data_IF_482233478373
#
_entry.id   IF_482233478373
#
_cell.length_a   1.000
_cell.length_b   1.000
_cell.length_c   1.000
_cell.angle_alpha   90.00
_cell.angle_beta   90.00
_cell.angle_gamma   90.00
#
_symmetry.space_group_name_H-M   'P 1'
#
loop_
_entity.id
_entity.type
_entity.pdbx_description
1 polymer ?
#
# COMPACT_ATOMS: atom_id res chain seq x y z
N UNK A 1 -1.23 -11.07 47.42
CA UNK A 1 0.17 -10.20 47.15
C UNK A 1 -0.67 -10.33 45.31
N UNK A 2 -1.03 -9.35 45.09
CA UNK A 2 -1.64 -9.34 43.40
C UNK A 2 -0.66 -8.64 42.56
N UNK A 3 0.32 -9.17 42.45
CA UNK A 3 0.78 -8.97 41.14
C UNK A 3 0.22 -9.06 39.94
N UNK A 4 -0.58 -7.52 39.46
CA UNK A 4 -1.37 -7.42 38.12
C UNK A 4 -0.59 -7.94 37.12
N UNK A 5 -1.55 -8.77 36.35
CA UNK A 5 -1.21 -8.97 35.15
C UNK A 5 -0.27 -7.22 34.43
N UNK A 6 1.25 -7.30 34.23
CA UNK A 6 1.98 -6.13 33.02
C UNK A 6 1.22 -7.03 31.58
N UNK A 7 -0.38 -6.35 31.43
CA UNK A 7 -0.51 -6.31 29.95
C UNK A 7 0.56 -6.16 28.96
N UNK A 8 1.02 -6.47 27.73
CA UNK A 8 1.68 -6.04 27.10
C UNK A 8 0.87 -5.29 26.47
N UNK A 9 1.17 -3.62 26.49
CA UNK A 9 0.99 -2.46 25.78
C UNK A 9 0.48 -2.85 24.34
N UNK A 10 -0.46 -2.12 23.96
CA UNK A 10 -0.59 -2.38 22.64
C UNK A 10 0.63 -1.72 21.85
N UNK A 11 1.86 -2.18 21.45
CA UNK A 11 2.65 -2.20 20.54
C UNK A 11 1.94 -2.14 19.50
N UNK A 12 1.91 -0.96 18.49
CA UNK A 12 1.75 -0.24 17.50
C UNK A 12 2.01 -1.71 16.26
N UNK A 13 1.07 -2.36 16.27
CA UNK A 13 0.84 -3.66 15.54
C UNK A 13 1.54 -2.98 13.97
N UNK A 14 2.76 -2.68 13.57
CA UNK A 14 3.14 -2.52 12.33
C UNK A 14 2.71 -2.85 11.45
N UNK A 15 1.43 -3.72 11.25
CA UNK A 15 0.65 -4.57 10.59
C UNK A 15 -0.75 -3.53 10.09
N UNK A 16 -0.91 -2.94 11.06
CA UNK A 16 -2.37 -1.84 11.33
C UNK A 16 -1.93 -0.57 10.58
N UNK A 17 -0.73 -0.58 10.21
CA UNK A 17 -0.13 0.60 9.39
C UNK A 17 -0.33 0.43 7.83
N UNK A 18 -0.74 -0.83 7.42
CA UNK A 18 -1.23 -1.98 5.81
C UNK A 18 -2.32 -0.96 5.86
N UNK A 19 -2.49 0.27 4.61
CA UNK A 19 -3.33 0.47 4.32
C UNK A 19 -4.47 -0.98 3.71
N UNK A 20 -5.92 -0.61 3.68
CA UNK A 20 -6.83 -1.53 2.74
C UNK A 20 -6.85 -1.11 1.43
N UNK A 21 -6.79 -2.07 0.30
CA UNK A 21 -6.64 -1.94 -0.99
C UNK A 21 -7.50 -0.96 -1.17
N UNK A 22 -8.71 -1.15 -1.29
CA UNK A 22 -9.79 0.37 -1.22
C UNK A 22 -9.58 1.62 -0.55
N UNK A 23 -8.69 1.79 0.42
CA UNK A 23 -8.24 3.12 1.02
C UNK A 23 -7.28 3.51 0.28
N UNK A 24 -6.47 2.79 -0.76
CA UNK A 24 -5.04 3.10 -1.38
C UNK A 24 -5.57 3.23 -3.01
N UNK A 25 -6.94 3.06 -3.62
CA UNK A 25 -7.52 3.12 -4.33
C UNK A 25 -8.15 4.33 -4.19
N UNK A 26 -9.16 4.79 -3.08
CA UNK A 26 -9.25 6.22 -3.45
C UNK A 26 -8.63 7.78 -2.71
N UNK A 27 -6.69 7.30 -3.26
CA UNK A 27 -6.11 8.00 -3.50
C UNK A 27 -6.79 8.99 -4.79
N UNK A 28 -6.27 10.16 -5.18
CA UNK A 28 -6.72 10.74 -6.15
C UNK A 28 -6.06 10.53 -7.91
N UNK A 29 -4.71 10.19 -7.36
CA UNK A 29 -3.94 9.88 -8.43
C UNK A 29 -4.35 7.83 -8.71
N UNK A 30 -4.65 7.48 -7.79
CA UNK A 30 -5.07 6.21 -8.31
C UNK A 30 -6.94 6.13 -8.90
N UNK A 31 -7.53 7.11 -8.69
CA UNK A 31 -8.72 7.19 -9.21
C UNK A 31 -9.08 7.47 -10.71
N UNK A 32 -7.48 8.42 -10.86
CA UNK A 32 -7.71 8.97 -12.13
C UNK A 32 -7.02 8.12 -13.27
N UNK A 33 -5.98 7.32 -13.06
CA UNK A 33 -5.78 5.77 -13.18
C UNK A 33 -6.87 5.17 -13.34
N UNK A 34 -7.69 4.59 -12.64
CA UNK A 34 -8.79 3.79 -12.77
C UNK A 34 -9.89 4.20 -14.08
N UNK A 35 -9.88 5.33 -14.69
CA UNK A 35 -10.83 6.05 -15.07
C UNK A 35 -10.15 5.31 -17.01
N UNK A 36 -8.79 5.89 -16.81
CA UNK A 36 -8.56 5.62 -18.21
C UNK A 36 -7.74 4.17 -18.24
N UNK A 37 -7.25 3.01 -17.16
CA UNK A 37 -6.81 1.90 -17.74
C UNK A 37 -7.55 0.50 -16.80
N UNK A 38 -8.65 0.93 -16.23
CA UNK A 38 -9.83 0.14 -15.55
C UNK A 38 -9.15 -0.40 -13.86
N UNK A 39 -10.45 -0.46 -13.36
CA UNK A 39 -10.21 -1.20 -11.73
C UNK A 39 -9.74 -2.16 -11.98
N UNK A 40 -10.02 -2.96 -12.44
CA UNK A 40 -9.34 -4.27 -12.60
C UNK A 40 -7.84 -4.49 -12.67
N UNK A 41 -7.24 -3.62 -13.75
CA UNK A 41 -5.84 -3.78 -13.84
C UNK A 41 -5.18 -3.16 -12.65
N UNK A 42 -5.89 -2.18 -11.94
CA UNK A 42 -4.96 -1.09 -11.01
C UNK A 42 -5.28 -2.42 -9.64
N UNK A 43 -6.09 -2.96 -9.64
CA UNK A 43 -6.57 -3.46 -8.19
C UNK A 43 -5.39 -4.61 -8.69
N UNK A 44 -5.06 -5.35 -9.39
CA UNK A 44 -4.23 -6.46 -9.31
C UNK A 44 -2.86 -5.84 -8.84
N UNK A 45 -2.41 -4.50 -9.45
CA UNK A 45 -1.31 -4.19 -9.00
C UNK A 45 -1.22 -3.83 -7.71
N UNK A 46 -2.28 -2.98 -7.12
CA UNK A 46 -2.40 -2.69 -6.00
C UNK A 46 -2.23 -3.87 -4.36
N UNK A 47 -3.44 -4.67 -5.01
CA UNK A 47 -3.04 -5.89 -4.39
C UNK A 47 -1.63 -6.81 -4.12
N UNK A 48 -0.62 -6.56 -5.55
CA UNK A 48 1.00 -6.84 -5.38
C UNK A 48 1.73 -6.25 -4.77
N UNK A 49 1.87 -4.84 -4.66
CA UNK A 49 2.58 -3.60 -4.23
C UNK A 49 2.36 -3.80 -2.46
N UNK A 50 0.40 -3.79 -1.79
CA UNK A 50 0.19 -4.21 -0.65
C UNK A 50 0.90 -5.67 -0.22
N UNK A 51 0.88 -6.37 -0.94
CA UNK A 51 1.41 -8.05 -0.46
C UNK A 51 2.82 -7.69 0.08
N UNK A 52 4.22 -7.24 -0.50
CA UNK A 52 5.44 -6.80 0.02
C UNK A 52 5.20 -6.29 1.72
N UNK A 53 4.85 -5.38 1.67
CA UNK A 53 4.90 -5.02 3.23
C UNK A 53 4.60 -5.86 4.41
N UNK A 54 3.22 -6.53 3.96
CA UNK A 54 2.49 -7.61 4.37
C UNK A 54 3.09 -8.87 4.81
N UNK A 55 4.01 -9.36 3.76
CA UNK A 55 5.25 -10.30 3.46
C UNK A 55 6.10 -9.82 4.79
N UNK A 56 6.45 -9.04 5.08
CA UNK A 56 7.47 -8.80 6.21
C UNK A 56 8.90 -8.34 5.86
N UNK A 57 8.88 -8.18 4.30
CA UNK A 57 9.85 -7.66 3.56
C UNK A 57 10.77 -6.44 4.13
N UNK A 58 9.82 -5.60 5.33
CA UNK A 58 9.92 -4.07 5.58
C UNK A 58 10.34 -4.73 6.81
N UNK A 59 11.88 -4.01 7.25
CA UNK A 59 12.42 -3.69 8.79
C UNK A 59 11.94 -2.42 9.66
N UNK A 60 11.38 -2.79 10.75
CA UNK A 60 10.89 -2.09 11.24
C UNK A 60 9.28 -0.69 10.85
N UNK A 61 9.30 -0.09 11.80
CA UNK A 61 7.94 0.48 11.81
C UNK A 61 8.13 1.86 10.74
N UNK A 62 9.05 2.49 10.58
CA UNK A 62 9.60 4.31 9.55
C UNK A 62 9.78 2.88 8.46
N UNK A 63 10.34 2.19 8.25
CA UNK A 63 10.76 1.19 6.79
C UNK A 63 9.33 1.24 6.44
N UNK A 64 8.39 0.73 7.18
CA UNK A 64 6.83 0.43 6.53
C UNK A 64 6.22 1.46 6.34
N UNK A 65 6.21 2.45 7.41
CA UNK A 65 5.65 3.78 6.70
C UNK A 65 6.28 4.14 5.65
N UNK A 66 7.58 3.84 5.28
CA UNK A 66 7.88 4.40 3.76
C UNK A 66 7.62 4.02 2.72
N UNK A 67 7.69 2.65 2.89
CA UNK A 67 7.53 1.76 1.93
C UNK A 67 5.14 1.81 1.34
N UNK A 68 4.25 1.88 2.64
CA UNK A 68 3.37 2.53 2.84
C UNK A 68 2.87 3.87 2.00
N UNK A 69 3.64 4.33 2.31
CA UNK A 69 3.60 6.24 1.48
C UNK A 69 4.45 6.07 0.02
N UNK A 70 4.84 5.08 -0.19
CA UNK A 70 5.44 4.98 -1.63
C UNK A 70 4.84 4.20 -2.35
N UNK A 71 3.48 3.40 -1.98
CA UNK A 71 2.27 2.61 -2.96
C UNK A 71 1.72 3.00 -3.78
N UNK A 72 1.57 4.17 -3.50
CA UNK A 72 0.74 5.08 -5.10
C UNK A 72 2.03 4.92 -6.22
N UNK A 73 3.11 5.62 -5.97
CA UNK A 73 3.71 5.38 -7.14
C UNK A 73 4.69 4.02 -7.65
N UNK A 74 4.71 3.24 -6.62
CA UNK A 74 4.99 1.72 -7.07
C UNK A 74 3.83 1.23 -7.66
N UNK A 75 2.94 1.44 -7.58
CA UNK A 75 1.10 0.72 -8.33
C UNK A 75 1.54 1.48 -9.85
N UNK A 76 2.00 2.65 -9.94
CA UNK A 76 1.71 3.59 -11.11
C UNK A 76 3.01 2.87 -12.05
N UNK A 77 4.31 2.60 -11.53
CA UNK A 77 5.38 1.94 -11.64
C UNK A 77 5.36 0.57 -12.69
N UNK A 78 4.12 0.00 -11.65
CA UNK A 78 4.06 -1.61 -12.21
C UNK A 78 2.90 -1.41 -13.11
N UNK A 79 2.10 -0.77 -13.35
CA UNK A 79 0.88 -0.34 -14.33
C UNK A 79 1.60 -0.04 -15.76
N UNK A 80 2.84 1.43 -15.60
CA UNK A 80 3.85 1.40 -16.70
C UNK A 80 4.23 0.52 -17.31
N UNK A 81 4.87 -0.55 -16.37
CA UNK A 81 5.70 -2.12 -17.05
C UNK A 81 4.69 -2.96 -17.73
N UNK A 82 3.43 -2.98 -16.93
CA UNK A 82 2.46 -4.14 -17.96
C UNK A 82 2.05 -2.78 -18.92
N UNK A 83 1.96 -1.87 -19.39
CA UNK A 83 1.84 -1.45 -19.97
C UNK A 83 2.61 -1.41 -21.38
N UNK A 84 3.64 -1.05 -20.89
CA UNK A 84 5.29 -1.00 -22.36
C UNK A 84 5.04 0.44 -22.41
N UNK A 85 4.26 1.61 -22.01
CA UNK A 85 4.11 2.74 -22.30
C UNK A 85 4.38 3.51 -20.75
N UNK A 86 4.27 4.81 -21.03
CA UNK A 86 4.55 6.12 -19.54
C UNK A 86 3.06 5.97 -19.58
N UNK A 87 2.54 6.37 -18.25
CA UNK A 87 0.96 6.80 -17.80
C UNK A 87 0.83 8.07 -18.47
N UNK A 88 -0.51 7.94 -19.37
CA UNK A 88 -1.09 9.28 -19.71
C UNK A 88 -1.19 10.48 -18.51
N UNK A 89 -0.17 11.22 -18.71
CA UNK A 89 -0.18 12.19 -17.85
C UNK A 89 -2.04 12.62 -17.47
N UNK A 90 -2.64 12.34 -16.10
CA UNK A 90 -3.62 12.80 -15.77
C UNK A 90 -3.22 14.11 -15.07
N UNK A 91 -2.65 15.10 -15.51
CA UNK A 91 -3.09 16.51 -15.11
C UNK A 91 -4.49 17.20 -14.79
#
# INVERSE_FOLDING_TARGET
>A
MQGSSMSPSPTDDPRRRIPAVDRLLADPRMSALERVYGRDRLLVQARRELDRPRAGAVAGADGLEREVAALPAAVERALEAEIGAPLARVI
#
